data_IF_551175375505
#
_entry.id   IF_551175375505
#
_cell.length_a   1.000
_cell.length_b   1.000
_cell.length_c   1.000
_cell.angle_alpha   90.00
_cell.angle_beta   90.00
_cell.angle_gamma   90.00
#
_symmetry.space_group_name_H-M   'P 1'
#
loop_
_entity.id
_entity.type
_entity.pdbx_description
1 polymer ?
#
# COMPACT_ATOMS: atom_id res chain seq x y z
N UNK A 1 -2.48 -10.32 24.42
CA UNK A 1 -2.54 -10.13 23.44
C UNK A 1 -3.35 -9.31 22.85
N UNK A 2 -3.54 -8.15 22.27
CA UNK A 2 -4.67 -6.86 21.65
C UNK A 2 -4.64 -7.24 20.52
N UNK A 3 -5.38 -8.12 20.38
CA UNK A 3 -5.42 -8.20 18.61
C UNK A 3 -6.76 -8.03 18.60
N UNK A 4 -6.91 -6.89 17.42
CA UNK A 4 -8.51 -6.65 17.06
C UNK A 4 -9.67 -7.68 16.66
N UNK A 5 -11.12 -7.36 17.18
CA UNK A 5 -11.89 -8.38 17.27
C UNK A 5 -12.52 -8.08 15.67
N UNK A 6 -13.25 -9.33 15.58
CA UNK A 6 -13.33 -9.78 13.53
C UNK A 6 -14.32 -8.13 13.25
N UNK A 7 -14.70 -7.82 14.01
CA UNK A 7 -16.34 -7.08 13.64
C UNK A 7 -15.72 -5.85 13.47
N UNK A 8 -14.72 -5.39 14.35
CA UNK A 8 -14.25 -4.25 14.49
C UNK A 8 -13.53 -3.85 12.68
N UNK A 9 -12.45 -5.14 12.64
CA UNK A 9 -11.78 -5.27 10.96
C UNK A 9 -12.69 -4.99 10.28
N UNK A 10 -13.55 -6.01 9.92
CA UNK A 10 -14.56 -6.07 9.21
C UNK A 10 -15.41 -4.55 8.89
N UNK A 11 -16.01 -3.93 10.03
CA UNK A 11 -16.51 -2.87 10.26
C UNK A 11 -15.81 -1.67 9.52
N UNK A 12 -13.82 -1.39 9.95
CA UNK A 12 -13.65 -0.74 9.35
C UNK A 12 -12.75 -0.76 7.58
N UNK A 13 -12.82 -1.75 7.15
CA UNK A 13 -12.82 -2.24 5.56
C UNK A 13 -13.93 -2.02 4.98
N UNK A 14 -15.17 -2.76 5.54
CA UNK A 14 -16.36 -1.86 5.12
C UNK A 14 -16.37 0.01 4.99
N UNK A 15 -16.20 0.42 6.04
CA UNK A 15 -15.84 1.64 5.76
C UNK A 15 -15.20 2.33 4.83
N UNK A 16 -13.96 1.99 4.66
CA UNK A 16 -13.23 2.49 3.64
C UNK A 16 -13.68 2.11 2.22
N UNK A 17 -14.01 1.06 1.70
CA UNK A 17 -14.56 0.31 0.74
C UNK A 17 -16.13 1.64 0.16
N UNK A 18 -16.09 1.65 1.08
CA UNK A 18 -18.14 2.81 1.10
C UNK A 18 -17.42 4.80 0.85
N UNK A 19 -15.86 4.88 1.44
CA UNK A 19 -15.95 6.35 1.53
C UNK A 19 -14.61 6.40 0.86
N UNK A 20 -13.81 5.63 0.60
CA UNK A 20 -12.52 5.75 -0.28
C UNK A 20 -12.50 5.36 -1.36
N UNK A 21 -12.23 6.36 -2.51
CA UNK A 21 -11.75 5.90 -3.87
C UNK A 21 -10.49 5.92 -3.98
N UNK A 22 -9.53 4.90 -3.78
CA UNK A 22 -8.07 5.00 -4.22
C UNK A 22 -8.22 4.94 -5.93
N UNK A 23 -7.38 5.79 -6.70
CA UNK A 23 -6.71 5.75 -8.12
C UNK A 23 -5.57 4.78 -8.13
N UNK A 24 -6.65 3.56 -8.19
CA UNK A 24 -5.69 2.66 -8.76
C UNK A 24 -6.42 1.54 -9.00
N UNK A 25 -5.97 0.01 -8.89
CA UNK A 25 -6.84 -0.68 -9.48
C UNK A 25 -7.24 -1.59 -8.11
N UNK A 26 -8.55 -2.17 -8.09
CA UNK A 26 -9.15 -2.99 -7.05
C UNK A 26 -8.45 -3.86 -6.35
N UNK A 27 -7.28 -4.85 -6.99
CA UNK A 27 -6.83 -5.32 -6.45
C UNK A 27 -5.22 -4.54 -5.22
N UNK A 28 -4.68 -3.88 -5.95
CA UNK A 28 -3.86 -2.96 -5.08
C UNK A 28 -4.93 -2.32 -3.84
N UNK A 29 -5.57 -1.49 -3.83
CA UNK A 29 -6.65 -0.75 -3.32
C UNK A 29 -7.35 -1.85 -2.05
N UNK A 30 -7.45 -3.46 -2.22
CA UNK A 30 -8.07 -3.94 -1.28
C UNK A 30 -6.56 -4.52 -0.16
N UNK A 31 -5.19 -4.43 -1.07
CA UNK A 31 -4.15 -4.65 -0.34
C UNK A 31 -3.82 -3.25 0.72
N UNK A 32 -4.11 -1.79 0.02
CA UNK A 32 -4.11 -0.59 0.56
C UNK A 32 -4.46 -0.55 1.94
N UNK A 33 -5.59 -0.92 1.78
CA UNK A 33 -6.87 -1.12 3.10
C UNK A 33 -6.78 -1.64 4.30
N UNK A 34 -6.04 -2.54 3.61
CA UNK A 34 -5.62 -4.31 4.70
C UNK A 34 -4.38 -3.80 5.39
N UNK A 35 -3.65 -2.84 5.34
CA UNK A 35 -2.57 -2.15 5.33
C UNK A 35 -3.16 -0.88 6.53
N UNK A 36 -3.66 -0.11 5.99
CA UNK A 36 -4.90 1.07 6.94
C UNK A 36 -5.03 0.50 8.31
N UNK A 37 -6.07 -0.44 7.91
CA UNK A 37 -6.48 -1.34 9.57
C UNK A 37 -5.28 -1.86 9.71
N UNK A 38 -4.43 -2.27 9.49
CA UNK A 38 -3.12 -2.44 10.79
C UNK A 38 -2.95 -1.32 11.59
N UNK A 39 -2.33 -0.35 10.97
CA UNK A 39 -2.58 1.01 11.05
C UNK A 39 -3.19 1.77 12.05
N UNK A 40 -4.50 1.73 11.65
CA UNK A 40 -5.97 2.10 12.17
C UNK A 40 -6.04 1.46 13.90
N UNK A 41 -6.06 -0.07 13.81
CA UNK A 41 -5.89 -1.08 14.65
C UNK A 41 -4.61 -0.87 16.20
N UNK A 42 -3.39 -0.39 15.85
CA UNK A 42 -2.55 0.26 16.57
C UNK A 42 -2.60 1.06 16.85
N UNK A 43 -3.44 2.24 16.25
CA UNK A 43 -3.78 3.66 16.81
C UNK A 43 -5.03 4.36 17.27
N UNK A 44 -5.51 3.20 17.52
CA UNK A 44 -7.28 3.17 18.29
C UNK A 44 -7.72 4.44 17.11
N UNK A 45 -7.35 4.49 15.51
CA UNK A 45 -8.64 5.32 14.65
C UNK A 45 -9.54 4.66 14.08
N UNK A 46 -10.04 5.07 12.83
CA UNK A 46 -11.15 4.20 12.22
C UNK A 46 -12.21 3.82 12.92
N UNK A 47 -12.55 2.30 12.74
CA UNK A 47 -13.60 2.35 13.77
C UNK A 47 -13.13 1.61 14.66
N UNK A 48 -12.08 1.77 15.63
CA UNK A 48 -11.71 1.46 16.49
C UNK A 48 -11.88 2.05 17.83
N UNK A 49 -11.99 3.57 17.63
CA UNK A 49 -12.79 4.59 18.66
C UNK A 49 -11.65 4.48 19.73
N UNK A 50 -10.52 5.03 19.35
CA UNK A 50 -9.53 5.35 20.63
C UNK A 50 -8.82 3.98 21.22
N UNK A 51 -9.60 2.67 20.94
CA UNK A 51 -8.47 1.57 21.51
C UNK A 51 -7.99 1.01 20.83
N UNK A 52 -7.09 0.53 21.48
CA UNK A 52 -5.78 0.39 20.61
C UNK A 52 -5.30 -1.38 20.70
N UNK A 53 -5.28 -2.03 19.71
CA UNK A 53 -5.03 -3.20 19.19
C UNK A 53 -3.25 -3.58 18.86
N UNK A 54 -2.29 -3.16 19.65
CA UNK A 54 -0.92 -3.12 19.08
C UNK A 54 0.02 -4.46 18.58
N UNK A 55 -1.07 -5.70 18.73
CA UNK A 55 -0.66 -6.98 18.63
C UNK A 55 -1.47 -7.41 17.36
N UNK A 56 -1.92 -6.74 16.69
CA UNK A 56 -2.85 -7.09 15.39
C UNK A 56 -1.86 -7.05 14.34
N UNK A 57 -1.46 -7.81 13.49
CA UNK A 57 -0.82 -8.07 12.22
C UNK A 57 -1.59 -7.87 10.83
N UNK A 58 -1.26 -7.68 10.04
CA UNK A 58 -1.17 -7.79 8.32
C UNK A 58 -1.79 -9.70 8.52
N UNK A 59 -1.50 -10.08 8.54
CA UNK A 59 -2.16 -11.82 8.43
C UNK A 59 -3.46 -12.25 9.72
N UNK A 60 -3.53 -11.35 10.59
CA UNK A 60 -4.59 -11.54 11.50
C UNK A 60 -5.71 -10.78 10.63
N UNK A 61 -5.36 -9.60 10.18
CA UNK A 61 -6.57 -8.84 9.10
C UNK A 61 -6.75 -9.37 7.74
N UNK A 62 -6.11 -10.15 7.23
CA UNK A 62 -5.63 -11.08 5.89
C UNK A 62 -7.03 -12.50 5.81
N UNK A 63 -6.68 -12.96 7.03
CA UNK A 63 -7.62 -13.70 7.81
C UNK A 63 -8.84 -13.76 8.22
N UNK A 64 -8.84 -12.35 9.00
CA UNK A 64 -10.24 -12.04 9.15
C UNK A 64 -10.92 -11.89 8.11
N UNK A 65 -10.71 -11.11 6.50
CA UNK A 65 -10.81 -10.96 5.81
C UNK A 65 -11.77 -12.22 4.36
N UNK A 66 -10.93 -13.62 4.64
CA UNK A 66 -11.18 -14.43 4.64
C UNK A 66 -10.11 -14.61 2.88
N UNK A 67 -8.84 -13.78 3.11
CA UNK A 67 -8.10 -13.87 2.17
C UNK A 67 -6.91 -14.65 2.52
N UNK A 68 -6.37 -14.99 1.55
CA UNK A 68 -4.77 -15.79 1.31
C UNK A 68 -3.68 -15.27 1.86
N UNK A 69 -3.08 -15.45 3.09
CA UNK A 69 -1.98 -15.04 3.29
C UNK A 69 -0.99 -14.84 2.43
N UNK A 70 -0.52 -15.85 1.72
CA UNK A 70 0.41 -16.11 1.31
C UNK A 70 0.38 -15.24 -0.82
N UNK A 71 -0.91 -14.91 -1.11
CA UNK A 71 -1.06 -14.56 -1.99
C UNK A 71 -0.89 -12.92 -2.19
N UNK A 72 -1.38 -12.36 -0.37
CA UNK A 72 -1.68 -11.09 -0.36
C UNK A 72 -0.23 -10.48 -0.10
N UNK A 73 0.77 -11.64 0.79
CA UNK A 73 2.47 -11.16 1.07
C UNK A 73 3.02 -11.30 -0.56
N UNK A 74 2.72 -11.82 -1.51
CA UNK A 74 3.51 -12.56 -2.54
C UNK A 74 2.72 -11.44 -3.67
N UNK A 75 1.91 -10.42 -3.92
CA UNK A 75 1.42 -9.61 -4.07
C UNK A 75 2.21 -7.94 -3.74
N UNK A 76 1.75 -7.83 -2.23
CA UNK A 76 2.99 -6.67 -1.66
C UNK A 76 4.02 -6.74 -2.19
N UNK A 77 4.51 -7.83 -1.82
CA UNK A 77 6.60 -8.10 -2.29
C UNK A 77 6.43 -7.68 -4.29
N UNK A 78 5.53 -7.97 -4.86
CA UNK A 78 5.76 -7.77 -6.14
C UNK A 78 5.51 -5.77 -6.48
N UNK A 79 4.35 -5.17 -5.89
CA UNK A 79 4.27 -3.72 -5.83
C UNK A 79 5.85 -2.93 -5.20
N UNK A 80 6.74 -3.83 -4.36
CA UNK A 80 7.53 -3.26 -3.36
C UNK A 80 9.16 -3.66 -4.57
N UNK A 81 8.97 -4.22 -5.39
CA UNK A 81 9.85 -5.03 -6.18
C UNK A 81 9.37 -3.91 -7.24
N UNK A 82 8.34 -3.53 -7.82
CA UNK A 82 8.69 -2.32 -8.80
C UNK A 82 9.37 -1.24 -8.62
N UNK A 83 9.28 -1.01 -7.42
CA UNK A 83 9.62 0.33 -6.85
C UNK A 83 10.98 0.28 -6.74
N UNK A 84 11.62 -1.11 -5.82
CA UNK A 84 12.90 -0.90 -6.12
C UNK A 84 13.55 -1.12 -7.63
N UNK A 85 13.31 -1.49 -8.48
CA UNK A 85 13.18 -1.84 -10.30
C UNK A 85 13.11 -0.31 -10.70
N UNK A 86 12.42 0.40 -10.11
CA UNK A 86 11.93 1.69 -11.01
C UNK A 86 13.01 2.85 -10.71
N UNK A 87 13.50 2.75 -9.15
CA UNK A 87 14.81 3.38 -8.48
C UNK A 87 15.80 2.96 -8.94
N UNK A 88 16.11 1.05 -9.18
CA UNK A 88 17.97 1.17 -9.80
C UNK A 88 17.81 1.60 -11.29
N UNK A 89 17.06 1.42 -11.74
CA UNK A 89 16.85 2.22 -13.24
C UNK A 89 17.35 3.53 -13.84
N UNK A 90 16.78 4.51 -13.15
CA UNK A 90 17.06 5.70 -12.75
C UNK A 90 18.30 6.02 -12.23
N UNK A 91 18.66 4.94 -11.11
CA UNK A 91 20.36 5.09 -10.85
C UNK A 91 21.75 4.23 -11.72
N UNK A 92 20.98 3.48 -12.46
CA UNK A 92 21.99 2.90 -13.68
C UNK A 92 21.72 4.12 -14.96
N UNK A 93 21.09 5.58 -14.98
CA UNK A 93 21.12 6.26 -15.96
C UNK A 93 20.20 6.13 -16.87
N UNK A 94 18.98 5.19 -16.56
CA UNK A 94 18.18 5.26 -17.85
C UNK A 94 17.31 6.41 -17.17
N UNK A 95 16.73 7.29 -18.67
CA UNK A 95 15.88 8.53 -18.73
C UNK A 95 14.70 7.85 -18.33
N UNK A 96 13.73 7.73 -17.32
CA UNK A 96 12.67 7.83 -17.34
C UNK A 96 11.71 8.86 -16.74
N UNK A 97 11.06 9.32 -18.10
CA UNK A 97 10.00 10.23 -17.69
C UNK A 97 8.38 9.67 -17.50
N UNK A 98 8.48 8.97 -17.00
CA UNK A 98 7.14 8.65 -16.23
C UNK A 98 7.26 7.17 -15.33
N UNK A 99 6.52 7.22 -13.84
CA UNK A 99 6.84 6.63 -12.89
C UNK A 99 6.34 4.95 -13.01
N UNK A 100 7.18 4.31 -14.25
CA UNK A 100 6.31 3.31 -15.06
C UNK A 100 7.53 1.35 -14.52
N UNK A 101 6.62 0.64 -14.05
CA UNK A 101 7.50 -0.39 -14.60
C UNK A 101 8.14 -1.15 -15.62
N UNK A 102 9.07 -2.03 -15.65
CA UNK A 102 9.64 -2.37 -17.24
C UNK A 102 8.51 -2.74 -18.06
N UNK A 103 7.54 -3.05 -17.50
CA UNK A 103 6.33 -3.33 -18.67
C UNK A 103 5.56 -2.51 -19.52
N UNK A 104 6.03 -0.91 -18.98
CA UNK A 104 5.08 0.52 -19.21
C UNK A 104 4.12 0.76 -18.30
N UNK A 105 3.89 -0.32 -17.11
CA UNK A 105 2.16 -0.22 -16.32
C UNK A 105 3.20 0.32 -15.29
N UNK A 106 2.03 1.17 -15.24
CA UNK A 106 1.84 2.47 -13.87
C UNK A 106 2.40 1.45 -12.53
N UNK A 107 3.29 2.51 -11.74
CA UNK A 107 3.54 1.92 -10.15
C UNK A 107 2.77 2.37 -9.77
N UNK A 108 2.31 0.57 -8.42
CA UNK A 108 0.70 0.80 -7.58
C UNK A 108 -0.30 1.05 -8.86
N UNK A 109 -0.40 0.68 -10.19
CA UNK A 109 -1.68 0.90 -11.09
C UNK A 109 -2.05 1.91 -10.84
N UNK A 110 -1.15 3.10 -10.15
CA UNK A 110 -1.90 4.70 -10.07
C UNK A 110 -1.89 5.33 -11.91
N UNK A 111 -2.87 5.33 -12.22
CA UNK A 111 -2.84 5.51 -13.84
C UNK A 111 -2.01 7.16 -13.81
N UNK A 112 -2.48 8.16 -12.57
CA UNK A 112 -1.21 9.39 -12.95
C UNK A 112 0.03 9.32 -13.15
N UNK A 113 0.69 8.19 -12.75
CA UNK A 113 2.19 7.87 -13.02
C UNK A 113 2.66 7.59 -14.82
N UNK A 114 1.50 7.18 -15.31
CA UNK A 114 2.02 7.39 -16.91
C UNK A 114 1.46 8.16 -17.16
N UNK A 115 0.86 9.27 -16.91
CA UNK A 115 -0.19 10.65 -17.57
C UNK A 115 0.84 11.51 -17.15
N UNK A 116 1.66 11.86 -16.01
CA UNK A 116 2.58 12.83 -15.85
C UNK A 116 3.74 12.58 -15.96
N UNK A 117 4.18 13.22 -16.80
CA UNK A 117 5.89 13.91 -17.05
C UNK A 117 6.70 13.76 -15.57
N UNK A 118 7.90 13.23 -15.63
CA UNK A 118 8.81 13.15 -14.50
C UNK A 118 10.27 13.29 -14.40
N UNK A 119 11.00 14.22 -13.93
CA UNK A 119 12.15 13.63 -13.83
C UNK A 119 12.58 12.82 -12.80
N UNK A 120 12.89 11.27 -13.74
CA UNK A 120 13.23 9.79 -12.53
C UNK A 120 14.56 10.15 -11.19
N UNK A 121 15.17 11.44 -11.58
CA UNK A 121 16.16 11.64 -10.48
C UNK A 121 14.92 12.82 -9.18
N UNK A 122 14.51 13.26 -9.58
CA UNK A 122 13.35 13.94 -9.21
C UNK A 122 12.12 13.33 -7.89
N UNK A 123 12.03 11.85 -8.60
CA UNK A 123 11.69 10.57 -7.74
C UNK A 123 12.55 10.20 -6.95
N UNK A 124 13.40 9.83 -7.19
CA UNK A 124 14.84 9.48 -6.35
C UNK A 124 14.81 10.11 -4.82
N UNK A 125 14.45 11.67 -5.00
CA UNK A 125 15.03 12.43 -3.99
C UNK A 125 13.25 12.59 -3.17
N UNK A 126 12.68 12.25 -3.88
CA UNK A 126 11.09 11.95 -3.22
C UNK A 126 11.26 11.08 -2.63
N UNK A 127 11.45 10.03 -3.33
CA UNK A 127 12.08 8.51 -2.46
C UNK A 127 12.53 8.39 -1.22
N UNK A 128 13.89 9.01 -0.99
CA UNK A 128 14.59 8.99 -0.17
C UNK A 128 14.09 10.21 0.98
N UNK A 129 13.44 10.87 0.66
CA UNK A 129 13.03 12.47 1.84
C UNK A 129 11.89 11.35 2.55
N UNK A 130 10.94 10.89 1.93
CA UNK A 130 9.98 10.00 2.17
C UNK A 130 10.13 8.70 3.56
N UNK A 131 11.31 8.12 2.62
CA UNK A 131 12.03 6.91 3.68
C UNK A 131 12.55 7.45 4.82
N UNK A 132 12.88 8.62 5.19
CA UNK A 132 13.28 9.09 6.60
C UNK A 132 12.36 9.78 7.36
N UNK A 133 11.17 10.02 6.95
CA UNK A 133 9.77 10.42 7.47
C UNK A 133 9.20 9.28 8.50
N UNK A 134 9.36 7.91 8.00
CA UNK A 134 8.91 6.89 8.58
C UNK A 134 10.09 5.63 9.50
#
# INVERSE_FOLDING_TARGET
MKIAPKELIWKDFRKMQKNEELLTDPAVEDLLFMQTIEGHSHNGDGAFNGQKFVDTTINDIVEVLGRDTFIVRSKRQMLIDEIYEFAERVIDGENLNHVVNRNGEPLMRCSIFFDWEVDGKDILRGLYLGGRMD
#
